data_IF_617332754784
#
_entry.id   IF_617332754784
#
_cell.length_a   1.000
_cell.length_b   1.000
_cell.length_c   1.000
_cell.angle_alpha   90.00
_cell.angle_beta   90.00
_cell.angle_gamma   90.00
#
_symmetry.space_group_name_H-M   'P 1'
#
loop_
_entity.id
_entity.type
_entity.pdbx_description
1 polymer ?
#
# COMPACT_ATOMS: atom_id res chain seq x y z
N UNK A 1 -20.36 -15.44 23.06
CA UNK A 1 -19.78 -15.16 22.22
C UNK A 1 -18.83 -15.44 21.55
N UNK A 2 -18.64 -16.33 21.21
CA UNK A 2 -17.11 -16.90 20.78
C UNK A 2 -16.25 -16.28 20.28
N UNK A 3 -15.38 -16.03 19.77
CA UNK A 3 -14.17 -15.47 19.70
C UNK A 3 -13.21 -16.68 18.60
N UNK A 4 -14.19 -16.43 17.54
CA UNK A 4 -13.31 -17.02 16.54
C UNK A 4 -12.11 -16.30 16.82
N UNK A 5 -10.98 -17.33 16.53
CA UNK A 5 -9.47 -16.89 16.66
C UNK A 5 -9.80 -17.37 14.70
N UNK A 6 -9.60 -16.03 13.74
CA UNK A 6 -9.24 -15.98 12.48
C UNK A 6 -8.25 -16.51 12.40
N UNK A 7 -7.84 -17.61 12.40
CA UNK A 7 -5.98 -18.29 12.16
C UNK A 7 -5.85 -17.31 10.83
N UNK A 8 -4.55 -17.76 11.37
CA UNK A 8 -3.44 -16.82 10.47
C UNK A 8 -3.35 -17.03 8.94
N UNK A 9 -3.94 -18.21 8.38
CA UNK A 9 -4.34 -18.58 7.26
C UNK A 9 -5.53 -17.90 6.40
N UNK A 10 -6.26 -17.42 7.22
CA UNK A 10 -7.76 -16.91 7.05
C UNK A 10 -7.28 -15.32 6.36
N UNK A 11 -6.39 -14.92 7.02
CA UNK A 11 -5.86 -13.65 6.43
C UNK A 11 -4.83 -13.61 4.92
N UNK A 12 -3.62 -14.28 4.94
CA UNK A 12 -3.09 -15.08 4.07
C UNK A 12 -3.74 -15.39 2.84
N UNK A 13 -5.26 -16.48 2.61
CA UNK A 13 -5.70 -16.25 1.69
C UNK A 13 -7.26 -14.83 1.22
N UNK A 14 -7.05 -13.84 2.50
CA UNK A 14 -7.55 -12.19 1.85
C UNK A 14 -6.79 -11.76 0.83
N UNK A 15 -5.05 -12.01 1.41
CA UNK A 15 -4.21 -10.85 1.19
C UNK A 15 -2.81 -11.84 0.34
N UNK A 16 -2.36 -12.28 0.21
CA UNK A 16 -0.85 -13.22 -0.14
C UNK A 16 -0.77 -14.16 -0.59
N UNK A 17 -2.31 -15.10 -0.52
CA UNK A 17 -2.28 -16.23 -1.27
C UNK A 17 -4.04 -16.44 -1.69
N UNK A 18 -4.35 -15.75 -1.98
CA UNK A 18 -5.96 -15.97 -2.37
C UNK A 18 -6.71 -17.02 -3.45
N UNK A 19 -7.48 -17.88 -2.85
CA UNK A 19 -8.21 -19.17 -3.76
C UNK A 19 -8.62 -18.36 -5.21
N UNK A 20 -8.44 -18.78 -6.35
CA UNK A 20 -8.84 -18.63 -7.59
C UNK A 20 -10.50 -18.24 -7.50
N UNK A 21 -10.61 -17.00 -7.84
CA UNK A 21 -11.92 -16.49 -7.93
C UNK A 21 -12.78 -15.43 -6.66
N UNK A 22 -11.73 -15.56 -5.35
CA UNK A 22 -11.52 -14.67 -4.57
C UNK A 22 -11.38 -13.37 -4.83
N UNK A 23 -11.82 -12.07 -4.00
CA UNK A 23 -11.19 -10.68 -3.74
C UNK A 23 -10.29 -11.02 -2.79
N UNK A 24 -9.41 -9.61 -3.35
CA UNK A 24 -7.83 -10.05 -2.50
C UNK A 24 -7.90 -8.34 -1.72
N UNK A 25 -7.25 -8.40 -0.90
CA UNK A 25 -6.90 -6.79 -0.44
C UNK A 25 -5.42 -6.82 -0.48
N UNK A 26 -5.59 -5.90 -1.40
CA UNK A 26 -4.47 -5.21 -1.72
C UNK A 26 -3.65 -4.05 -0.88
N UNK A 27 -4.23 -3.62 -0.27
CA UNK A 27 -3.85 -2.62 0.28
C UNK A 27 -4.81 -1.97 1.88
N UNK A 28 -3.97 -2.08 2.98
CA UNK A 28 -4.57 -1.66 4.16
C UNK A 28 -4.00 -0.17 4.58
N UNK A 29 -4.87 0.24 5.17
CA UNK A 29 -4.28 1.52 5.50
C UNK A 29 -4.90 2.11 6.77
N UNK A 30 -3.24 3.33 7.13
CA UNK A 30 -3.46 3.33 8.90
C UNK A 30 -3.37 4.84 8.45
N UNK A 31 -3.86 5.77 9.57
CA UNK A 31 -3.94 7.14 9.11
C UNK A 31 -3.05 7.61 10.93
N UNK A 32 -1.77 8.73 10.54
CA UNK A 32 -1.45 9.58 11.93
C UNK A 32 -1.18 11.21 11.43
N UNK A 33 -2.32 11.99 12.20
CA UNK A 33 -2.39 12.99 11.81
C UNK A 33 -2.66 13.35 10.28
N UNK A 34 -2.12 14.11 9.69
CA UNK A 34 -1.85 14.14 8.10
C UNK A 34 -1.48 13.65 7.24
N UNK A 35 -0.87 11.90 7.88
CA UNK A 35 -0.13 11.09 6.73
C UNK A 35 -0.71 9.79 6.79
N UNK A 36 -1.20 9.43 5.56
CA UNK A 36 -1.30 8.14 5.47
C UNK A 36 -0.50 7.37 5.51
N UNK A 37 -0.20 5.81 5.27
CA UNK A 37 0.27 4.68 5.61
C UNK A 37 -0.43 3.50 4.33
N UNK A 38 -0.17 3.53 3.68
CA UNK A 38 -0.74 2.21 2.47
C UNK A 38 0.35 1.24 2.54
N UNK A 39 0.15 0.16 2.99
CA UNK A 39 0.88 -1.25 3.54
C UNK A 39 0.01 -2.38 2.77
N UNK A 40 1.59 -2.38 1.77
CA UNK A 40 0.71 -3.82 0.79
C UNK A 40 1.83 -5.06 1.58
N UNK A 41 0.76 -5.88 0.93
CA UNK A 41 1.34 -7.46 1.79
C UNK A 41 1.68 -8.06 0.59
N UNK A 42 1.85 -7.60 -0.52
CA UNK A 42 2.69 -7.82 -1.78
C UNK A 42 2.88 -6.76 -2.48
N UNK A 43 4.28 -6.73 -3.04
CA UNK A 43 4.80 -5.83 -3.57
C UNK A 43 4.08 -5.64 -5.37
N UNK A 44 3.91 -4.46 -5.92
CA UNK A 44 3.27 -4.27 -7.08
C UNK A 44 3.93 -4.13 -8.33
N UNK A 45 4.05 -4.81 -9.30
CA UNK A 45 4.83 -5.09 -10.21
C UNK A 45 5.24 -3.84 -11.04
N UNK A 46 3.99 -2.80 -11.23
CA UNK A 46 4.41 -1.66 -12.21
C UNK A 46 3.76 -0.72 -11.07
N UNK A 47 2.30 -0.89 -11.14
CA UNK A 47 1.99 0.69 -10.05
C UNK A 47 0.72 0.40 -9.25
N UNK A 48 0.10 0.72 -8.72
CA UNK A 48 -1.13 0.87 -7.31
C UNK A 48 -1.57 2.28 -7.51
N UNK A 49 -2.86 1.75 -7.75
CA UNK A 49 -4.17 2.65 -7.85
C UNK A 49 -4.64 3.38 -5.74
N UNK A 50 -4.17 3.91 -5.40
CA UNK A 50 -5.06 4.30 -3.86
C UNK A 50 -6.43 5.03 -4.27
N UNK A 51 -7.14 4.76 -4.20
CA UNK A 51 -8.59 5.53 -3.79
C UNK A 51 -9.31 5.91 -2.80
N UNK A 52 -9.38 7.31 -3.51
CA UNK A 52 -10.37 8.38 -2.16
C UNK A 52 -9.49 8.80 -2.01
N UNK A 53 -8.28 8.97 -2.24
CA UNK A 53 -7.20 10.21 -1.25
C UNK A 53 -6.77 11.33 -2.58
N UNK A 54 -7.36 12.51 -2.12
CA UNK A 54 -7.31 13.94 -2.07
C UNK A 54 -5.73 14.48 -1.74
N UNK A 55 -4.91 15.23 -2.78
CA UNK A 55 -3.55 15.46 -2.62
C UNK A 55 -3.59 16.94 -2.02
N UNK A 56 -2.86 17.08 -1.84
CA UNK A 56 -2.14 19.00 -1.51
C UNK A 56 -0.96 18.73 -2.63
N UNK A 57 -1.15 20.57 -3.07
CA UNK A 57 0.23 20.96 -3.40
C UNK A 57 1.68 20.74 -2.78
N UNK A 58 1.49 20.10 -1.29
CA UNK A 58 2.63 20.04 -0.29
C UNK A 58 3.01 18.12 -0.13
N UNK A 59 1.45 17.78 -0.83
CA UNK A 59 1.45 15.94 -0.82
C UNK A 59 2.75 14.96 -1.51
N UNK A 60 3.75 14.49 -0.46
CA UNK A 60 4.98 13.93 -0.54
C UNK A 60 4.20 12.40 -0.40
N UNK A 61 4.86 11.61 -2.02
CA UNK A 61 4.71 10.27 -1.52
C UNK A 61 6.22 9.52 -1.49
N UNK A 62 6.62 8.39 -0.57
CA UNK A 62 7.43 7.59 -0.47
C UNK A 62 7.48 6.30 0.13
N UNK A 63 8.65 5.35 -0.56
CA UNK A 63 8.26 4.21 -0.22
C UNK A 63 9.20 3.98 0.97
N UNK A 64 8.86 3.46 2.32
CA UNK A 64 9.81 3.24 3.89
C UNK A 64 10.42 2.73 3.75
N UNK A 65 11.67 2.62 3.84
CA UNK A 65 13.03 1.72 4.01
C UNK A 65 14.13 2.11 2.48
N UNK A 66 13.44 2.52 1.56
CA UNK A 66 14.10 2.75 0.14
C UNK A 66 14.15 4.83 -0.21
N UNK A 67 15.09 4.89 -0.51
CA UNK A 67 15.59 6.09 -1.23
C UNK A 67 15.02 6.15 -3.09
N UNK A 68 14.59 4.92 -3.08
CA UNK A 68 14.09 5.42 -4.48
C UNK A 68 12.84 6.07 -4.90
N UNK A 69 13.32 7.20 -5.66
CA UNK A 69 12.28 7.59 -6.14
C UNK A 69 10.71 7.16 -6.90
N UNK A 70 9.71 7.33 -5.57
CA UNK A 70 8.66 7.13 -6.39
C UNK A 70 7.67 8.37 -7.09
N UNK A 71 7.35 7.92 -8.43
CA UNK A 71 6.44 8.51 -8.98
C UNK A 71 5.13 8.78 -8.69
N UNK A 72 4.56 9.64 -9.05
CA UNK A 72 2.68 9.15 -8.86
C UNK A 72 2.12 10.55 -9.37
N UNK A 73 1.01 10.75 -9.78
CA UNK A 73 -0.17 11.62 -10.13
C UNK A 73 -1.61 10.95 -9.17
N UNK A 74 -2.28 12.13 -9.30
CA UNK A 74 -3.74 12.54 -9.18
C UNK A 74 -4.60 12.15 -10.83
N UNK A 75 -5.24 11.18 -10.47
CA UNK A 75 -6.23 10.73 -11.61
C UNK A 75 -7.88 10.93 -10.62
N UNK A 76 -8.69 11.92 -11.07
CA UNK A 76 -9.44 12.71 -10.40
C UNK A 76 -9.79 12.22 -8.90
N UNK A 77 -10.29 10.91 -7.92
CA UNK A 77 -10.53 11.17 -6.64
C UNK A 77 -9.31 9.88 -6.43
N UNK A 78 -8.68 9.28 -7.41
CA UNK A 78 -7.70 8.01 -6.77
C UNK A 78 -6.06 9.03 -7.26
N UNK A 79 -5.22 8.53 -6.53
CA UNK A 79 -3.88 8.33 -6.59
C UNK A 79 -3.55 6.83 -7.38
N UNK A 80 -2.75 7.31 -8.67
CA UNK A 80 -1.80 6.43 -9.36
C UNK A 80 -0.41 6.35 -8.95
N UNK A 81 0.05 5.56 -8.50
CA UNK A 81 1.70 5.54 -7.63
C UNK A 81 2.50 4.10 -8.83
N UNK A 82 3.65 4.70 -9.14
CA UNK A 82 4.44 3.74 -10.35
C UNK A 82 5.47 3.25 -8.86
N UNK A 83 5.60 1.91 -9.01
CA UNK A 83 6.58 1.53 -7.74
C UNK A 83 7.51 1.49 -8.82
N UNK A 84 8.83 1.57 -7.79
CA UNK A 84 9.59 2.06 -8.74
C UNK A 84 10.49 0.19 -8.40
N UNK A 85 11.00 0.09 -9.63
CA UNK A 85 11.67 -0.84 -9.86
C UNK A 85 12.96 -1.47 -8.55
N UNK A 86 13.08 -2.28 -7.30
CA UNK A 86 13.69 -2.73 -6.81
C UNK A 86 14.65 -3.99 -7.08
N UNK A 87 15.69 -4.21 -6.73
CA UNK A 87 16.82 -5.34 -6.73
C UNK A 87 16.27 -5.70 -6.19
N UNK A 88 16.94 -7.56 -5.70
CA UNK A 88 16.83 -8.60 -4.05
C UNK A 88 17.24 -7.58 -3.67
N UNK A 89 18.44 -7.02 -3.24
CA UNK A 89 19.16 -6.36 -2.01
C UNK A 89 18.67 -4.77 -1.81
N UNK A 90 17.70 -4.28 -2.87
CA UNK A 90 17.36 -2.99 -2.25
C UNK A 90 15.66 -3.50 -1.55
N UNK A 91 14.87 -4.44 -1.61
CA UNK A 91 14.11 -5.07 -0.86
C UNK A 91 13.78 -4.11 0.47
N UNK A 92 13.25 -3.22 0.97
CA UNK A 92 13.30 -2.54 2.01
C UNK A 92 12.84 -3.87 3.58
N UNK A 93 12.24 -5.07 3.13
CA UNK A 93 11.78 -5.96 3.80
C UNK A 93 10.82 -7.39 3.39
N UNK A 94 10.92 -8.31 3.44
CA UNK A 94 10.31 -9.17 3.26
C UNK A 94 8.97 -9.66 3.03
N UNK A 95 8.17 -8.44 3.76
CA UNK A 95 6.85 -9.61 3.86
C UNK A 95 5.71 -8.02 3.54
N UNK A 96 5.93 -7.01 3.60
CA UNK A 96 4.96 -5.74 3.56
C UNK A 96 5.69 -4.34 3.59
N UNK A 97 5.33 -4.09 2.10
CA UNK A 97 5.79 -2.15 1.64
C UNK A 97 5.10 -1.44 2.21
N UNK A 98 5.67 -0.72 2.18
CA UNK A 98 4.85 0.79 2.96
C UNK A 98 5.07 2.34 2.13
N UNK A 99 3.54 2.45 1.49
CA UNK A 99 4.18 4.23 0.68
C UNK A 99 3.55 5.07 1.74
N UNK A 100 4.21 6.08 2.33
CA UNK A 100 3.82 6.91 3.51
C UNK A 100 3.21 7.85 2.60
N UNK A 101 1.97 8.41 2.44
CA UNK A 101 1.41 9.72 2.18
C UNK A 101 1.43 10.82 2.98
N UNK A 102 2.29 12.10 3.15
CA UNK A 102 2.17 12.76 3.88
C UNK A 102 1.89 14.11 3.29
N UNK A 103 0.86 14.94 4.16
CA UNK A 103 0.53 16.22 4.14
C UNK A 103 -1.15 15.88 2.57
N UNK A 104 -1.67 14.75 2.97
CA UNK A 104 -2.68 14.72 1.98
C UNK A 104 -4.23 15.53 2.45
N UNK A 105 -5.46 15.88 2.05
CA UNK A 105 -6.24 16.73 2.24
C UNK A 105 -7.15 15.75 3.32
N UNK A 106 -7.68 16.54 4.09
CA UNK A 106 -8.93 16.35 5.17
C UNK A 106 -10.09 15.52 4.20
#
# INVERSE_FOLDING_TARGET
>A
MEIENVSGDAILKQTVDPDPGYAVKEVFFTKKGNNIYAIMPRYPKNKIVLKDIQTTSRTKIALLGSDQKVQWKQKGNDIEVIMPLLYVDELPCDYAWVLKLEKISE
#
